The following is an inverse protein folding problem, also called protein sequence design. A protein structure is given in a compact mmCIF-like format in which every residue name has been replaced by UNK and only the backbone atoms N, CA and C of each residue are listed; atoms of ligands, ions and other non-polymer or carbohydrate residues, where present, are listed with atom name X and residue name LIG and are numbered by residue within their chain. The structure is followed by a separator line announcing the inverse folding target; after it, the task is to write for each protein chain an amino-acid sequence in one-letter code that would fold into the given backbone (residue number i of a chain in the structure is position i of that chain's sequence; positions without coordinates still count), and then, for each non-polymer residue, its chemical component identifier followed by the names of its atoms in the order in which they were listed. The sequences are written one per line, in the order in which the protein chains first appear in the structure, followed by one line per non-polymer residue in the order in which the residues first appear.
data_IF_288970100376
#
_entry.id   IF_288970100376
#
_cell.length_a   1.000
_cell.length_b   1.000
_cell.length_c   1.000
_cell.angle_alpha   90.00
_cell.angle_beta   90.00
_cell.angle_gamma   90.00
#
_symmetry.space_group_name_H-M   'P 1'
#
loop_
_entity.id
_entity.type
_entity.pdbx_description
1 polymer ?
#
# COMPACT_ATOMS: atom_id res chain seq x y z
N UNK A 1 -13.06 6.51 -1.68
CA UNK A 1 -13.65 5.75 -1.08
C UNK A 1 -12.50 5.72 0.00
N UNK A 2 -12.89 5.29 1.42
CA UNK A 2 -12.24 4.78 2.36
C UNK A 2 -11.41 3.87 2.45
N UNK A 3 -9.51 3.65 2.87
CA UNK A 3 -8.73 2.29 2.60
C UNK A 3 -9.66 1.97 3.96
N UNK A 4 -9.12 0.43 3.61
CA UNK A 4 -9.06 -1.05 4.47
C UNK A 4 -7.52 -1.32 4.84
N UNK A 5 -7.38 -1.09 5.98
CA UNK A 5 -6.25 -1.11 6.59
C UNK A 5 -6.00 -2.48 7.49
N UNK A 6 -5.44 -3.43 7.61
CA UNK A 6 -5.19 -4.55 8.22
C UNK A 6 -3.87 -4.79 8.61
N UNK A 7 -3.42 -5.82 9.77
CA UNK A 7 -2.16 -5.86 9.86
C UNK A 7 -1.08 -5.04 10.69
N UNK A 8 -1.72 -3.74 10.46
CA UNK A 8 -0.84 -2.83 11.33
C UNK A 8 0.28 -2.69 12.32
N UNK A 9 -0.83 -3.67 13.54
CA UNK A 9 0.61 -3.90 14.92
C UNK A 9 1.37 -5.39 14.21
N UNK A 10 1.73 -6.00 12.74
CA UNK A 10 2.57 -6.86 12.50
C UNK A 10 3.63 -5.34 12.13
N UNK A 11 3.50 -4.32 11.42
CA UNK A 11 4.27 -3.30 11.29
C UNK A 11 4.54 -2.72 12.20
N UNK A 12 4.19 -2.70 13.67
CA UNK A 12 4.62 -2.20 14.61
C UNK A 12 5.19 -3.02 15.20
N UNK A 13 5.04 -4.38 15.36
CA UNK A 13 5.79 -5.10 16.05
C UNK A 13 7.54 -4.86 15.87
N UNK A 14 7.90 -4.43 14.60
CA UNK A 14 9.50 -4.43 13.99
C UNK A 14 10.21 -3.34 14.57
N UNK A 15 11.00 -4.24 14.85
CA UNK A 15 12.58 -3.02 15.83
C UNK A 15 12.41 -1.40 15.33
N UNK A 16 12.17 -1.03 14.06
CA UNK A 16 12.25 -0.10 13.70
C UNK A 16 11.14 1.23 14.34
N UNK A 17 10.23 0.28 14.58
CA UNK A 17 8.84 1.51 15.31
C UNK A 17 9.09 1.70 17.06
N UNK A 18 9.47 0.22 17.71
CA UNK A 18 9.83 0.53 18.93
C UNK A 18 10.43 1.45 19.95
N UNK A 19 11.13 2.66 19.03
CA UNK A 19 11.52 3.46 20.07
C UNK A 19 11.67 4.52 19.37
N UNK A 20 10.56 4.90 17.58
CA UNK A 20 10.79 5.77 17.05
C UNK A 20 9.71 7.31 17.44
N UNK A 21 10.43 7.95 17.55
CA UNK A 21 9.47 9.39 17.91
C UNK A 21 8.60 9.87 17.21
N UNK A 22 8.56 9.98 15.39
CA UNK A 22 7.27 10.17 14.72
C UNK A 22 6.61 8.82 14.94
N UNK A 23 6.21 7.98 15.31
CA UNK A 23 5.02 6.66 15.80
C UNK A 23 3.88 7.39 16.09
N UNK A 24 3.84 8.21 16.50
CA UNK A 24 2.59 9.01 16.77
C UNK A 24 1.55 9.63 15.67
N UNK A 25 2.46 10.43 15.58
CA UNK A 25 2.27 11.35 13.94
C UNK A 25 1.86 10.14 12.84
N UNK A 26 2.92 9.16 12.80
CA UNK A 26 2.84 8.24 11.47
C UNK A 26 1.27 7.78 11.64
N UNK A 27 1.03 6.72 12.70
CA UNK A 27 -0.71 6.38 13.37
C UNK A 27 -2.16 7.52 13.14
N UNK A 28 -1.15 8.52 13.17
CA UNK A 28 -2.90 9.54 12.71
C UNK A 28 -2.93 9.75 11.26
N UNK A 29 -1.71 9.88 10.68
CA UNK A 29 -1.61 9.99 9.10
C UNK A 29 -2.33 8.78 8.80
N UNK A 30 -2.04 7.45 9.42
CA UNK A 30 -2.56 6.16 8.53
C UNK A 30 -4.08 6.12 8.81
N UNK A 31 -4.37 6.69 10.10
CA UNK A 31 -5.86 6.62 10.63
C UNK A 31 -6.65 7.30 9.41
N UNK A 32 -5.75 8.61 9.40
CA UNK A 32 -6.94 9.93 8.53
C UNK A 32 -6.63 9.39 6.82
N UNK A 33 -5.90 8.61 6.84
CA UNK A 33 -6.29 7.89 4.96
C UNK A 33 -5.92 9.05 3.87
N UNK A 34 -5.71 10.37 4.39
CA UNK A 34 -5.79 11.63 3.36
C UNK A 34 -3.91 11.00 2.49
N UNK A 35 -3.01 10.45 3.10
CA UNK A 35 -2.22 10.13 2.38
C UNK A 35 -2.58 9.06 1.03
N UNK A 36 -3.13 8.61 0.92
CA UNK A 36 -3.40 8.05 -0.23
C UNK A 36 -3.96 8.30 -1.68
N UNK A 37 -4.47 9.37 -0.75
CA UNK A 37 -4.46 10.56 -2.67
C UNK A 37 -3.77 11.09 -3.16
N UNK A 38 -2.20 10.96 -2.37
CA UNK A 38 -0.91 11.49 -2.54
C UNK A 38 -0.17 10.14 -3.12
N UNK A 39 -0.67 9.23 -3.15
CA UNK A 39 0.01 8.10 -3.78
C UNK A 39 -0.05 7.58 -5.06
N UNK A 40 1.07 8.11 -5.85
CA UNK A 40 0.75 8.18 -7.51
C UNK A 40 0.40 7.05 -7.95
N UNK A 41 -0.05 6.85 -9.00
CA UNK A 41 -1.04 5.72 -8.85
C UNK A 41 -0.14 4.47 -10.11
N UNK A 42 -0.11 3.30 -10.11
CA UNK A 42 0.38 2.43 -11.40
C UNK A 42 -0.95 2.76 -12.35
N UNK A 43 -0.28 2.47 -13.75
CA UNK A 43 -1.16 1.99 -14.74
C UNK A 43 -1.90 1.09 -14.99
N UNK A 44 -2.76 0.55 -14.79
CA UNK A 44 -3.79 -0.39 -14.91
C UNK A 44 -3.55 -1.61 -15.92
N UNK A 45 -3.35 -0.45 -17.73
CA UNK A 45 -3.20 -1.41 -18.67
C UNK A 45 -1.83 -2.43 -18.60
N UNK A 46 -1.11 -1.73 -17.62
CA UNK A 46 0.34 -2.43 -17.93
C UNK A 46 0.72 -3.41 -16.88
N UNK A 47 -0.80 -3.57 -15.72
CA UNK A 47 -0.15 -4.66 -14.57
C UNK A 47 0.77 -4.03 -13.64
N UNK A 48 1.47 -2.94 -14.25
CA UNK A 48 2.64 -2.63 -12.98
C UNK A 48 2.02 -2.13 -11.52
N UNK A 49 3.20 -3.20 -11.19
CA UNK A 49 3.08 -2.34 -9.55
C UNK A 49 4.38 -1.25 -9.73
N UNK A 50 3.72 -0.34 -8.42
CA UNK A 50 3.82 0.67 -7.89
C UNK A 50 5.17 0.36 -6.46
N UNK A 51 6.73 0.68 -6.78
CA UNK A 51 7.12 0.68 -5.51
C UNK A 51 7.76 2.08 -5.29
N UNK A 52 7.55 2.12 -3.33
CA UNK A 52 8.14 3.27 -3.25
C UNK A 52 8.84 3.02 -2.13
N UNK A 53 10.03 3.61 -1.30
CA UNK A 53 10.34 3.01 -0.84
C UNK A 53 11.25 4.20 0.18
N UNK A 54 11.15 4.47 1.10
CA UNK A 54 11.27 5.46 2.55
C UNK A 54 11.00 6.67 1.74
N UNK A 55 12.70 7.00 1.24
CA UNK A 55 12.70 8.60 0.85
C UNK A 55 12.16 9.02 -0.57
N UNK A 56 12.13 8.07 -1.24
CA UNK A 56 10.93 7.93 -2.31
C UNK A 56 9.60 8.72 -2.26
N UNK A 57 9.12 8.48 -1.11
CA UNK A 57 8.01 8.83 -0.44
C UNK A 57 7.83 10.93 -0.57
N UNK A 58 7.30 11.39 -0.84
CA UNK A 58 7.04 12.97 -0.73
C UNK A 58 6.80 13.00 0.47
N UNK A 59 5.89 12.42 1.52
CA UNK A 59 5.81 12.73 2.83
C UNK A 59 6.56 12.33 3.54
N UNK A 60 7.34 13.61 4.85
CA UNK A 60 8.36 12.82 5.57
C UNK A 60 8.09 11.83 6.09
N UNK A 61 6.59 12.20 6.38
CA UNK A 61 5.83 10.60 8.09
C UNK A 61 5.39 9.61 7.19
N UNK A 62 5.86 9.22 6.01
CA UNK A 62 5.78 7.95 5.24
C UNK A 62 7.45 7.34 5.24
N UNK A 63 8.48 8.70 4.96
CA UNK A 63 9.83 8.13 4.70
C UNK A 63 10.47 6.93 5.71
N UNK A 64 9.94 6.58 6.42
CA UNK A 64 10.29 5.25 7.48
C UNK A 64 9.68 4.06 6.95
N UNK A 65 8.28 4.03 5.96
CA UNK A 65 7.34 3.05 5.15
C UNK A 65 8.24 2.74 3.79
N UNK A 66 7.98 1.60 3.57
CA UNK A 66 7.92 1.32 2.02
C UNK A 66 6.54 0.70 1.86
N UNK A 67 6.03 1.04 0.69
CA UNK A 67 4.42 1.04 -0.36
C UNK A 67 4.86 0.27 -1.46
N UNK A 68 4.04 -1.37 -1.49
CA UNK A 68 4.18 -1.54 -2.43
C UNK A 68 2.43 -1.48 -2.87
N UNK A 69 2.31 -1.06 -4.09
CA UNK A 69 0.61 -0.77 -4.70
C UNK A 69 0.72 -1.73 -6.16
N UNK A 70 -1.10 -2.28 -6.39
CA UNK A 70 -1.19 -2.47 -7.76
C UNK A 70 -2.41 -2.07 -7.61
N UNK A 71 -3.11 -1.71 -9.14
CA UNK A 71 -4.26 -1.27 -9.07
C UNK A 71 -5.20 -2.89 -9.83
N UNK A 72 -6.97 -2.99 -9.44
CA UNK A 72 -7.18 -3.70 -9.57
C UNK A 72 -8.74 -3.77 -10.46
N UNK A 73 -9.32 -4.55 -10.78
CA UNK A 73 -10.71 -4.11 -11.66
C UNK A 73 -10.88 -4.24 -13.22
N UNK A 74 -11.80 -3.66 -13.91
CA UNK A 74 -12.30 -3.28 -15.43
C UNK A 74 -11.53 -2.09 -15.57
N UNK A 75 -11.22 -1.68 -16.70
CA UNK A 75 -10.83 -0.65 -17.41
C UNK A 75 -12.29 0.34 -17.58
N UNK A 76 -12.39 1.56 -17.22
CA UNK A 76 -14.00 2.17 -17.64
C UNK A 76 -14.73 1.22 -16.46
N UNK A 77 -14.98 0.78 -15.92
CA UNK A 77 -16.12 0.14 -14.88
C UNK A 77 -15.55 0.23 -13.71
N UNK A 78 -15.15 -0.60 -12.75
CA UNK A 78 -14.40 -0.41 -11.59
C UNK A 78 -12.96 -0.23 -11.23
N UNK A 79 -12.61 0.29 -10.50
CA UNK A 79 -11.15 0.54 -10.40
C UNK A 79 -10.71 0.49 -8.70
N UNK A 80 -9.89 -0.32 -8.26
CA UNK A 80 -9.32 0.26 -6.93
C UNK A 80 -7.60 0.00 -6.42
N UNK A 81 -7.32 -0.03 -5.54
CA UNK A 81 -6.09 0.08 -5.15
C UNK A 81 -6.08 -1.46 -4.15
N UNK A 82 -5.11 -2.11 -4.41
CA UNK A 82 -4.54 -2.92 -3.00
C UNK A 82 -2.66 -2.78 -3.07
N UNK A 83 -2.14 -3.27 -2.15
CA UNK A 83 -1.42 -2.96 -1.47
C UNK A 83 -0.82 -3.23 -0.20
N UNK A 84 0.33 -3.33 -0.27
CA UNK A 84 1.54 -3.70 1.24
C UNK A 84 2.18 -2.25 1.58
N UNK A 85 1.89 -1.62 3.11
CA UNK A 85 2.64 -0.59 4.10
C UNK A 85 3.61 -1.46 5.13
N UNK A 86 4.97 -1.31 4.84
CA UNK A 86 5.94 -1.87 5.44
C UNK A 86 6.67 -0.90 6.14
N UNK A 87 8.04 -1.98 6.74
CA UNK A 87 9.48 -1.45 7.17
C UNK A 87 9.94 -1.00 5.54
N UNK A 88 10.79 -0.28 5.94
CA UNK A 88 12.11 -0.31 4.47
C UNK A 88 12.51 -1.90 4.67
N UNK A 89 12.98 -2.22 5.29
CA UNK A 89 13.80 -3.62 5.33
C UNK A 89 12.73 -4.74 4.89
N UNK A 90 11.42 -4.60 4.42
CA UNK A 90 10.55 -5.78 4.37
C UNK A 90 11.02 -6.82 3.27
N UNK A 91 10.59 -8.17 3.43
CA UNK A 91 10.91 -9.03 2.14
C UNK A 91 9.68 -8.90 0.92
N UNK A 92 10.56 -7.67 0.29
CA UNK A 92 9.91 -7.50 -1.21
C UNK A 92 9.14 -8.61 -2.10
N UNK A 93 10.32 -9.39 -2.02
CA UNK A 93 9.99 -10.34 -3.07
C UNK A 93 8.43 -11.23 -2.56
N UNK A 94 8.57 -11.78 -1.75
CA UNK A 94 7.35 -12.30 -0.53
C UNK A 94 6.11 -10.96 -1.38
N UNK A 95 6.77 -9.77 -0.73
CA UNK A 95 5.52 -8.56 -0.96
C UNK A 95 4.44 -8.92 -2.31
N UNK A 96 5.73 -8.64 -3.04
CA UNK A 96 5.63 -8.39 -4.18
C UNK A 96 4.32 -9.13 -4.98
N UNK A 97 5.07 -10.75 -4.87
CA UNK A 97 3.64 -11.68 -4.90
C UNK A 97 2.60 -11.54 -4.36
N UNK A 98 2.23 -11.40 -3.61
CA UNK A 98 1.52 -11.54 -2.65
C UNK A 98 0.40 -9.93 -3.58
N UNK A 99 0.78 -9.23 -3.79
CA UNK A 99 -0.07 -7.78 -3.73
C UNK A 99 -0.03 -8.31 -5.25
N UNK A 100 0.29 -8.74 -6.24
CA UNK A 100 0.01 -9.37 -7.61
C UNK A 100 -0.69 -10.14 -7.54
N UNK A 101 -0.52 -11.69 -6.77
CA UNK A 101 -1.57 -12.47 -6.66
C UNK A 101 -2.98 -11.91 -5.73
N UNK A 102 -2.96 -10.87 -5.31
CA UNK A 102 -4.51 -10.26 -4.33
C UNK A 102 -5.15 -9.41 -5.82
N UNK A 103 -4.04 -8.69 -6.40
CA UNK A 103 -4.42 -7.72 -7.36
C UNK A 103 -5.34 -8.49 -8.62
N UNK A 104 -4.53 -9.63 -8.96
CA UNK A 104 -5.37 -10.76 -10.09
C UNK A 104 -6.66 -11.06 -9.54
N UNK A 105 -6.61 -11.84 -8.13
CA UNK A 105 -8.13 -11.84 -7.38
C UNK A 105 -8.80 -11.41 -7.65
N UNK A 106 -8.50 -10.31 -7.39
CA UNK A 106 -9.62 -8.69 -6.94
C UNK A 106 -10.12 -8.37 -8.47
N UNK A 107 -9.41 -8.55 -9.15
CA UNK A 107 -9.92 -7.82 -10.99
C UNK A 107 -11.01 -9.22 -11.39
N UNK A 108 -10.46 -10.41 -10.98
CA UNK A 108 -11.81 -11.70 -11.24
C UNK A 108 -12.72 -11.53 -10.41
N UNK A 109 -12.46 -11.48 -9.36
CA UNK A 109 -13.63 -10.61 -8.15
C UNK A 109 -14.48 -9.80 -8.70
N UNK A 110 -14.07 -8.71 -9.07
CA UNK A 110 -14.63 -7.30 -9.28
C UNK A 110 -15.61 -7.99 -10.78
N UNK A 111 -14.90 -8.70 -11.76
CA UNK A 111 -15.41 -8.63 -12.45
C UNK A 111 -16.83 -9.43 -12.50
N UNK A 112 -16.90 -10.38 -11.62
CA UNK A 112 -18.39 -11.43 -11.72
C UNK A 112 -18.99 -9.99 -11.19
N UNK A 113 -19.20 -9.25 -10.83
CA UNK A 113 -20.16 -8.17 -9.58
C UNK A 113 -20.78 -7.14 -11.02
N UNK A 114 -20.01 -6.97 -12.21
CA UNK A 114 -20.29 -6.04 -13.12
C UNK A 114 -20.83 -6.53 -14.44
#
# INVERSE_FOLDING_TARGET
GKPFLEGLHLMLSQPEFAKNPRMVSLLELLEEGAWLENIPRPELDKRELKIIIGKENPDEALQDLSLIIAEYGIPDKARGIVGVVGPKRMDYARAISSVNCLSSLLTESVAEYI
#
